data_IF_040774059372
#
_entry.id   IF_040774059372
#
_cell.length_a   1.000
_cell.length_b   1.000
_cell.length_c   1.000
_cell.angle_alpha   90.00
_cell.angle_beta   90.00
_cell.angle_gamma   90.00
#
_symmetry.space_group_name_H-M   'P 1'
#
loop_
_entity.id
_entity.type
_entity.pdbx_description
1 polymer ?
#
# COMPACT_ATOMS: atom_id res chain seq x y z
N UNK A 1 -8.55 -9.62 -11.85
CA UNK A 1 -7.38 -9.00 -11.98
C UNK A 1 -7.99 -7.45 -12.01
N UNK A 2 -8.55 -6.95 -13.24
CA UNK A 2 -8.98 -5.31 -12.90
C UNK A 2 -9.30 -4.74 -11.90
N UNK A 3 -9.96 -5.46 -10.94
CA UNK A 3 -10.69 -4.60 -9.47
C UNK A 3 -9.09 -4.53 -8.83
N UNK A 4 -7.96 -5.52 -8.47
CA UNK A 4 -7.16 -5.05 -8.35
C UNK A 4 -6.04 -3.67 -8.80
N UNK A 5 -6.06 -4.06 -9.38
CA UNK A 5 -5.42 -2.76 -10.37
C UNK A 5 -6.03 -1.26 -10.31
N UNK A 6 -7.05 -1.48 -10.12
CA UNK A 6 -8.11 -0.10 -10.05
C UNK A 6 -7.79 0.36 -8.65
N UNK A 7 -7.92 -0.64 -7.59
CA UNK A 7 -7.71 -0.64 -6.14
C UNK A 7 -6.24 0.16 -6.32
N UNK A 8 -5.03 -0.72 -6.48
CA UNK A 8 -3.27 0.02 -6.46
C UNK A 8 -3.62 1.47 -7.50
N UNK A 9 -4.40 1.63 -8.62
CA UNK A 9 -4.40 3.18 -9.01
C UNK A 9 -4.97 4.10 -7.91
N UNK A 10 -6.11 3.93 -6.99
CA UNK A 10 -6.97 4.95 -6.27
C UNK A 10 -5.94 4.75 -4.72
N UNK A 11 -5.39 3.72 -4.96
CA UNK A 11 -4.53 3.96 -3.32
C UNK A 11 -3.36 4.92 -4.19
N UNK A 12 -2.04 4.39 -5.60
CA UNK A 12 -1.25 5.57 -5.98
C UNK A 12 -2.05 6.95 -5.63
N UNK A 13 -3.04 7.31 -6.12
CA UNK A 13 -3.91 8.75 -6.26
C UNK A 13 -4.07 9.36 -5.10
N UNK A 14 -4.58 8.80 -4.23
CA UNK A 14 -5.59 9.70 -2.98
C UNK A 14 -4.05 9.02 -2.20
N UNK A 15 -3.44 8.26 -2.04
CA UNK A 15 -2.37 8.96 -0.59
C UNK A 15 -1.17 8.99 -1.54
N UNK A 16 -0.58 9.64 -2.76
CA UNK A 16 0.45 9.92 -3.11
C UNK A 16 0.22 11.49 -3.28
N UNK A 17 -0.58 11.61 -3.05
CA UNK A 17 -0.83 13.57 -4.13
C UNK A 17 -0.39 14.24 -2.94
N UNK A 18 -0.71 14.51 -1.74
CA UNK A 18 0.77 15.76 -0.95
C UNK A 18 1.90 15.11 -0.59
N UNK A 19 2.28 13.86 -0.87
CA UNK A 19 3.50 13.43 -0.49
C UNK A 19 3.58 12.46 0.97
N UNK A 20 2.59 12.54 1.51
CA UNK A 20 2.58 11.98 2.98
C UNK A 20 2.69 10.60 2.83
N UNK A 21 2.47 9.98 2.03
CA UNK A 21 2.39 8.57 1.89
C UNK A 21 2.68 8.10 0.19
N UNK A 22 3.54 6.55 0.49
CA UNK A 22 3.79 6.14 -0.79
C UNK A 22 3.95 4.94 -0.76
N UNK A 23 2.91 4.36 -1.74
CA UNK A 23 2.66 2.90 -1.79
C UNK A 23 4.10 2.35 -2.65
N UNK A 24 4.85 1.49 -1.42
CA UNK A 24 6.22 1.16 -1.92
C UNK A 24 6.42 -0.39 -2.62
N UNK A 25 5.30 -1.04 -2.63
CA UNK A 25 5.36 -2.33 -3.02
C UNK A 25 3.54 -3.22 -2.78
N UNK A 26 3.36 -3.96 -3.76
CA UNK A 26 2.52 -4.67 -3.83
C UNK A 26 2.94 -6.34 -3.53
N UNK A 27 2.70 -6.89 -2.77
CA UNK A 27 2.93 -8.43 -2.65
C UNK A 27 1.76 -9.50 -2.89
N UNK A 28 1.72 -10.29 -4.05
CA UNK A 28 0.60 -11.05 -3.52
C UNK A 28 1.02 -12.83 -3.40
N UNK A 29 0.76 -13.03 -2.11
CA UNK A 29 1.27 -14.33 -1.99
C UNK A 29 -0.61 -15.12 -1.96
N UNK A 30 -0.32 -16.54 -2.21
CA UNK A 30 -1.48 -17.18 -1.86
C UNK A 30 -3.07 -16.69 -2.04
N UNK A 31 -3.00 -15.78 -3.02
CA UNK A 31 -4.35 -15.31 -3.17
C UNK A 31 -4.64 -14.13 -2.57
N UNK A 32 -3.64 -13.79 -1.61
CA UNK A 32 -4.03 -12.52 -1.09
C UNK A 32 -3.40 -11.03 -1.45
N UNK A 33 -3.09 -10.18 -1.57
CA UNK A 33 -2.46 -9.01 -2.08
C UNK A 33 -2.07 -8.41 -0.40
N UNK A 34 -1.35 -7.60 -0.64
CA UNK A 34 -0.62 -7.20 0.35
C UNK A 34 0.21 -5.81 -0.52
N UNK A 35 -0.62 -4.23 0.23
CA UNK A 35 0.57 -3.34 -0.38
C UNK A 35 1.14 -2.95 1.11
N UNK A 36 2.07 -3.02 1.06
CA UNK A 36 3.24 -1.86 1.76
C UNK A 36 3.43 -0.31 1.29
N UNK A 37 2.83 0.41 2.19
CA UNK A 37 2.64 1.51 2.30
C UNK A 37 3.68 2.33 3.54
N UNK A 38 4.26 3.35 3.69
CA UNK A 38 5.03 3.86 4.28
C UNK A 38 4.72 5.73 4.61
N UNK A 39 4.06 6.00 5.28
CA UNK A 39 3.62 7.29 5.86
C UNK A 39 4.32 8.33 6.78
N UNK A 40 4.23 9.38 6.55
CA UNK A 40 4.67 10.40 7.71
C UNK A 40 3.38 10.58 9.09
N UNK A 41 2.52 10.27 8.53
CA UNK A 41 1.68 10.71 9.24
C UNK A 41 0.35 9.68 9.10
N UNK A 42 -0.13 8.86 10.44
CA UNK A 42 -0.99 8.13 10.07
C UNK A 42 -2.79 8.90 10.01
N UNK A 43 -3.01 9.68 10.69
CA UNK A 43 -4.19 10.31 10.50
C UNK A 43 -4.33 10.45 8.77
N UNK A 44 -3.69 11.68 8.35
CA UNK A 44 -3.52 11.84 7.13
C UNK A 44 -3.46 10.59 6.12
N UNK A 45 -3.03 9.55 6.37
CA UNK A 45 -2.85 8.11 5.57
C UNK A 45 -4.72 7.90 5.64
N UNK A 46 -5.01 7.66 6.71
CA UNK A 46 -6.24 7.11 7.37
C UNK A 46 -7.41 8.20 6.24
N UNK A 47 -7.44 9.54 6.31
CA UNK A 47 -8.18 10.08 5.70
C UNK A 47 -8.22 10.28 3.88
N UNK A 48 -6.85 9.74 3.62
CA UNK A 48 -6.34 9.14 2.54
C UNK A 48 -7.20 8.13 1.96
N UNK A 49 -7.08 6.80 2.73
CA UNK A 49 -8.40 5.75 2.60
C UNK A 49 -9.18 5.99 3.07
N UNK A 50 -9.94 6.84 3.75
CA UNK A 50 -11.11 7.31 3.47
C UNK A 50 -11.81 7.85 2.55
N UNK A 51 -10.95 8.41 1.63
CA UNK A 51 -11.57 9.32 0.62
C UNK A 51 -11.54 8.22 -0.90
N UNK A 52 -10.80 7.16 -0.47
CA UNK A 52 -11.12 6.15 -1.93
C UNK A 52 -12.52 5.93 -2.20
N UNK A 53 -12.75 5.66 -3.39
CA UNK A 53 -14.31 6.05 -4.17
C UNK A 53 -14.66 4.26 -3.83
N UNK A 54 -15.81 3.87 -3.32
CA UNK A 54 -16.61 2.46 -2.80
C UNK A 54 -17.13 2.56 -3.77
N UNK A 55 -17.54 3.25 -5.18
CA UNK A 55 -18.56 2.41 -5.97
C UNK A 55 -18.69 1.48 -6.63
N UNK A 56 -17.34 0.61 -6.31
CA UNK A 56 -17.27 -1.03 -7.00
C UNK A 56 -17.48 -1.44 -5.94
N UNK A 57 -17.97 -1.34 -4.86
CA UNK A 57 -18.23 -2.11 -3.34
C UNK A 57 -17.20 -1.65 -2.24
N UNK A 58 -17.52 -2.31 -1.06
CA UNK A 58 -16.72 -2.53 0.25
C UNK A 58 -15.53 -3.71 -0.02
N UNK A 59 -14.37 -2.83 -0.46
CA UNK A 59 -12.73 -3.53 -0.18
C UNK A 59 -12.78 -4.63 1.11
N UNK A 60 -12.58 -5.99 1.00
CA UNK A 60 -12.56 -6.09 2.54
C UNK A 60 -10.87 -6.26 2.56
N UNK A 61 -10.01 -5.08 3.39
CA UNK A 61 -8.89 -4.89 3.78
C UNK A 61 -8.30 -4.55 4.73
N UNK A 62 -7.36 -5.40 5.35
CA UNK A 62 -6.90 -5.31 6.88
C UNK A 62 -6.00 -4.36 6.74
N UNK A 63 -5.92 -3.35 7.70
CA UNK A 63 -4.80 -2.67 8.21
C UNK A 63 -4.26 -3.03 9.14
N UNK A 64 -2.95 -2.94 8.67
CA UNK A 64 -1.98 -3.03 9.92
C UNK A 64 -0.82 -1.62 10.11
N UNK A 65 -0.80 -1.02 11.19
CA UNK A 65 0.44 -0.32 10.98
C UNK A 65 1.08 -0.27 11.99
N UNK A 66 2.69 -0.37 11.91
CA UNK A 66 3.84 -0.87 12.67
C UNK A 66 4.56 0.25 12.17
N UNK A 67 5.47 0.94 13.60
CA UNK A 67 6.63 1.49 13.30
C UNK A 67 8.05 1.02 12.28
N UNK A 68 8.14 1.27 11.26
CA UNK A 68 9.58 0.59 10.39
C UNK A 68 10.45 2.45 10.18
N UNK A 69 11.36 2.42 10.96
CA UNK A 69 12.02 3.79 10.72
C UNK A 69 13.05 3.37 10.16
N UNK A 70 13.33 2.12 10.21
CA UNK A 70 14.34 1.78 9.20
C UNK A 70 14.45 1.32 8.00
N UNK A 71 12.98 1.29 7.59
CA UNK A 71 12.62 0.55 6.40
C UNK A 71 13.15 -0.57 6.05
N UNK A 72 13.10 -1.43 6.92
CA UNK A 72 13.44 -3.25 7.25
C UNK A 72 12.66 -4.02 6.47
N UNK A 73 11.42 -4.06 6.05
CA UNK A 73 10.60 -4.73 5.45
C UNK A 73 10.80 -4.46 3.83
N UNK A 74 10.86 -2.65 3.65
CA UNK A 74 11.33 -2.54 2.33
C UNK A 74 12.48 -3.38 1.79
N UNK A 75 13.78 -2.49 2.60
CA UNK A 75 15.00 -3.56 2.36
C UNK A 75 15.23 -5.11 1.82
N UNK A 76 14.31 -6.04 3.21
CA UNK A 76 14.47 -7.02 3.00
C UNK A 76 13.77 -8.01 1.97
N UNK A 77 12.98 -7.43 1.11
CA UNK A 77 11.76 -7.84 0.08
C UNK A 77 12.83 -7.14 -1.20
N UNK A 78 13.38 -6.14 -1.29
CA UNK A 78 14.17 -5.80 -2.47
C UNK A 78 15.32 -6.72 -2.52
N UNK A 79 16.05 -6.89 -1.52
CA UNK A 79 17.13 -7.75 -1.64
C UNK A 79 16.70 -9.26 -2.27
N UNK A 80 15.47 -9.36 -1.73
CA UNK A 80 15.45 -11.24 -2.27
C UNK A 80 15.23 -11.10 -3.53
N UNK A 81 14.42 -9.72 -4.35
CA UNK A 81 14.26 -9.60 -5.43
C UNK A 81 15.19 -9.46 -6.19
N UNK A 82 16.38 -8.68 -6.27
CA UNK A 82 17.73 -8.07 -6.28
C UNK A 82 18.50 -9.60 -6.62
N UNK A 83 18.28 -10.53 -5.57
CA UNK A 83 19.09 -11.90 -5.79
C UNK A 83 18.85 -13.03 -6.78
N UNK A 84 17.63 -12.50 -7.14
CA UNK A 84 16.92 -13.05 -8.39
C UNK A 84 16.62 -12.93 -9.43
N UNK A 85 17.37 -11.66 -9.74
CA UNK A 85 17.71 -10.74 -11.27
C UNK A 85 19.47 -10.86 -11.48
#
# INVERSE_FOLDING_TARGET
QSRILAFNEHLQTCLEADGNAVVTMMLTNNGTNQWVIYCRDLELLQQGLDAIPTTDGLYPIEIVADEDPEWSTFVQVFEVIKKDD
#
